data_IF_272718017829
#
_entry.id   IF_272718017829
#
_cell.length_a   1.000
_cell.length_b   1.000
_cell.length_c   1.000
_cell.angle_alpha   90.00
_cell.angle_beta   90.00
_cell.angle_gamma   90.00
#
_symmetry.space_group_name_H-M   'P 1'
#
loop_
_entity.id
_entity.type
_entity.pdbx_description
1 polymer ?
#
# COMPACT_ATOMS: atom_id res chain seq x y z
N UNK A 1 12.95 4.28 11.53
CA UNK A 1 12.00 2.86 11.63
C UNK A 1 11.23 3.26 10.21
N UNK A 2 10.77 2.36 9.72
CA UNK A 2 9.97 1.41 8.67
C UNK A 2 8.74 2.10 8.55
N UNK A 3 7.95 2.92 7.57
CA UNK A 3 6.60 3.40 7.92
C UNK A 3 5.73 2.02 7.90
N UNK A 4 6.52 1.02 7.73
CA UNK A 4 5.58 -0.54 7.80
C UNK A 4 6.02 -0.85 9.31
N UNK A 5 6.65 -0.37 10.01
CA UNK A 5 6.75 -1.03 11.35
C UNK A 5 6.22 -0.03 12.53
N UNK A 6 5.31 1.11 11.96
CA UNK A 6 4.50 2.06 12.73
C UNK A 6 3.18 1.24 12.42
N UNK A 7 2.92 1.11 11.50
CA UNK A 7 1.59 0.28 11.17
C UNK A 7 1.00 -0.84 12.04
N UNK A 8 2.09 -1.52 13.10
CA UNK A 8 1.79 -2.73 13.90
C UNK A 8 1.93 -4.23 13.32
N UNK A 9 2.54 -4.27 11.53
CA UNK A 9 2.63 -5.44 11.17
C UNK A 9 3.81 -6.17 11.53
N UNK A 10 3.52 -7.50 11.86
CA UNK A 10 4.55 -8.27 11.89
C UNK A 10 5.54 -8.77 10.29
N UNK A 11 6.67 -9.00 10.67
CA UNK A 11 7.72 -9.20 9.73
C UNK A 11 7.09 -10.05 8.34
N UNK A 12 6.24 -11.03 8.19
CA UNK A 12 5.51 -11.73 7.30
C UNK A 12 4.54 -10.66 7.12
N UNK A 13 3.84 -10.09 7.95
CA UNK A 13 2.58 -9.11 7.26
C UNK A 13 3.24 -8.33 6.48
N UNK A 14 4.52 -7.85 6.55
CA UNK A 14 5.01 -6.67 5.61
C UNK A 14 5.25 -7.02 4.49
N UNK A 15 6.00 -8.37 4.73
CA UNK A 15 6.35 -8.97 3.40
C UNK A 15 4.81 -9.12 2.25
N UNK A 16 4.17 -9.80 2.70
CA UNK A 16 2.83 -10.12 2.27
C UNK A 16 2.52 -8.87 1.77
N UNK A 17 2.05 -7.74 2.10
CA UNK A 17 1.54 -6.25 1.93
C UNK A 17 2.48 -5.96 0.77
N UNK A 18 3.68 -5.84 1.26
CA UNK A 18 4.40 -5.81 0.10
C UNK A 18 4.30 -6.30 -0.96
N UNK A 19 4.46 -7.66 -1.20
CA UNK A 19 4.07 -8.68 -2.32
C UNK A 19 2.75 -8.07 -3.45
N UNK A 20 1.60 -8.02 -2.23
CA UNK A 20 0.01 -7.84 -2.85
C UNK A 20 0.11 -6.25 -3.27
N UNK A 21 1.02 -5.12 -2.60
CA UNK A 21 1.04 -3.89 -3.28
C UNK A 21 1.41 -4.00 -4.70
N UNK A 22 3.00 -4.53 -4.76
CA UNK A 22 3.37 -5.18 -6.09
C UNK A 22 2.47 -5.35 -7.28
N UNK A 23 1.36 -6.14 -6.48
CA UNK A 23 0.42 -6.59 -7.78
C UNK A 23 -1.00 -5.86 -7.82
N UNK A 24 -1.14 -5.17 -6.95
CA UNK A 24 -2.11 -3.93 -6.93
C UNK A 24 -1.83 -2.96 -7.93
N UNK A 25 -0.51 -2.72 -7.86
CA UNK A 25 0.10 -0.95 -8.50
C UNK A 25 0.37 -1.85 -10.09
N UNK A 26 0.06 -2.91 -10.36
CA UNK A 26 0.52 -3.27 -11.72
C UNK A 26 2.31 -3.00 -12.12
N UNK A 27 2.23 -3.64 -13.79
CA UNK A 27 3.28 -3.42 -14.19
C UNK A 27 3.90 -1.22 -14.71
N UNK A 28 3.18 -0.80 -14.74
CA UNK A 28 3.01 0.58 -14.79
C UNK A 28 2.68 0.94 -13.88
N UNK A 29 3.17 1.35 -12.13
CA UNK A 29 2.68 1.82 -11.40
C UNK A 29 2.26 3.31 -11.60
N UNK A 30 1.61 3.96 -10.31
CA UNK A 30 0.99 5.59 -10.77
C UNK A 30 1.43 6.12 -10.74
N UNK A 31 1.74 7.39 -11.23
CA UNK A 31 2.92 8.33 -10.59
C UNK A 31 1.81 9.14 -9.37
N UNK A 32 1.98 9.21 -8.58
CA UNK A 32 1.28 9.87 -7.62
C UNK A 32 1.63 11.47 -7.48
N UNK A 33 2.17 12.18 -7.39
CA UNK A 33 2.69 13.44 -7.83
C UNK A 33 2.31 14.18 -9.05
N UNK A 34 1.32 13.71 -10.10
CA UNK A 34 0.68 13.77 -11.16
C UNK A 34 -0.82 13.74 -10.43
N UNK A 35 -1.32 13.16 -8.88
CA UNK A 35 -2.38 12.69 -9.00
C UNK A 35 -3.32 13.65 -8.11
N UNK A 36 -4.30 14.37 -7.90
CA UNK A 36 -5.24 15.02 -7.15
C UNK A 36 -4.78 14.34 -5.72
N UNK A 37 -5.33 14.66 -4.36
CA UNK A 37 -5.04 14.28 -2.71
C UNK A 37 -6.26 13.33 -2.94
N UNK A 38 -7.51 14.04 -3.45
CA UNK A 38 -8.85 12.70 -3.40
C UNK A 38 -8.62 11.45 -4.35
N UNK A 39 -8.12 11.14 -5.75
CA UNK A 39 -7.36 10.29 -6.42
C UNK A 39 -6.26 9.43 -5.55
N UNK A 40 -5.08 10.22 -5.01
CA UNK A 40 -4.70 9.53 -3.71
C UNK A 40 -5.49 8.68 -2.90
N UNK A 41 -5.97 9.52 -1.90
CA UNK A 41 -6.66 8.87 -0.98
C UNK A 41 -7.45 7.97 -1.40
N UNK A 42 -8.48 7.66 -2.72
CA UNK A 42 -9.02 6.77 -3.45
C UNK A 42 -8.16 5.11 -3.67
N UNK A 43 -6.67 5.59 -4.15
CA UNK A 43 -6.26 4.70 -4.51
C UNK A 43 -5.52 3.51 -3.04
N UNK A 44 -5.18 4.49 -1.83
CA UNK A 44 -5.45 3.45 -0.68
C UNK A 44 -6.36 2.99 -0.05
N UNK A 45 -7.88 3.44 -0.22
CA UNK A 45 -8.67 2.84 0.08
C UNK A 45 -9.26 1.83 -0.68
N UNK A 46 -8.63 1.91 -2.22
CA UNK A 46 -8.69 1.06 -3.14
C UNK A 46 -7.82 -0.04 -2.73
N UNK A 47 -6.71 0.19 -2.66
CA UNK A 47 -5.54 -1.34 -1.77
C UNK A 47 -6.23 -1.60 -0.72
N UNK A 48 -6.67 -1.22 0.32
CA UNK A 48 -7.24 -2.00 1.64
C UNK A 48 -8.14 -3.06 1.15
N UNK A 49 -9.24 -2.48 -0.15
CA UNK A 49 -10.55 -3.04 -0.18
C UNK A 49 -9.75 -4.14 -0.72
N UNK A 50 -8.90 -4.13 -2.42
CA UNK A 50 -7.73 -5.34 -2.68
C UNK A 50 -7.30 -6.20 -1.52
N UNK A 51 -7.19 -6.17 -0.13
CA UNK A 51 -6.10 -7.00 0.57
C UNK A 51 -7.73 -7.55 1.38
N UNK A 52 -8.39 -7.02 1.12
CA UNK A 52 -9.82 -7.47 1.69
C UNK A 52 -10.06 -8.70 0.86
N UNK A 53 -10.47 -8.29 -0.39
CA UNK A 53 -10.62 -9.11 -1.32
C UNK A 53 -9.89 -10.48 -1.71
N UNK A 54 -8.20 -10.28 -1.71
CA UNK A 54 -7.61 -11.58 -1.46
C UNK A 54 -7.37 -11.94 -0.03
N UNK A 55 -8.38 -11.91 1.24
CA UNK A 55 -8.74 -12.51 2.66
C UNK A 55 -7.29 -12.49 3.38
N UNK A 56 -6.68 -11.25 3.22
CA UNK A 56 -5.67 -10.46 3.97
C UNK A 56 -6.31 -9.71 5.25
N UNK A 57 -7.14 -10.22 5.52
CA UNK A 57 -7.94 -9.12 6.43
C UNK A 57 -7.29 -8.50 7.47
N UNK A 58 -6.53 -9.23 8.23
CA UNK A 58 -5.79 -8.94 9.64
C UNK A 58 -4.69 -7.79 9.09
N UNK A 59 -4.27 -7.52 8.10
CA UNK A 59 -3.12 -6.78 6.94
C UNK A 59 -4.49 -5.01 6.50
N UNK A 60 -5.45 -5.32 6.07
CA UNK A 60 -6.01 -4.85 5.67
C UNK A 60 -6.66 -3.40 7.25
N UNK A 61 -7.75 -4.29 7.86
CA UNK A 61 -7.57 -3.81 9.63
C UNK A 61 -6.68 -3.24 9.88
N UNK A 62 -5.18 -3.30 10.11
CA UNK A 62 -3.66 -2.56 10.46
C UNK A 62 -3.80 -1.99 9.57
N UNK A 63 -3.58 -1.99 8.16
CA UNK A 63 -3.28 -0.93 7.32
C UNK A 63 -4.55 0.38 7.09
N UNK A 64 -6.07 0.13 7.68
CA UNK A 64 -6.92 0.72 7.69
C UNK A 64 -6.89 2.50 8.93
N UNK A 65 -6.12 1.62 10.01
CA UNK A 65 -5.85 2.36 11.51
C UNK A 65 -5.11 3.64 10.72
N UNK A 66 -4.09 4.08 9.84
CA UNK A 66 -3.35 4.86 9.13
C UNK A 66 -3.36 5.11 7.39
N UNK A 67 -4.35 5.82 7.35
CA UNK A 67 -3.84 5.88 5.61
C UNK A 67 -3.23 7.20 5.19
N UNK A 68 -2.26 7.61 5.87
CA UNK A 68 -1.30 8.39 5.80
C UNK A 68 -0.20 7.38 5.50
N UNK A 69 0.04 6.24 6.44
CA UNK A 69 1.11 5.79 6.23
C UNK A 69 1.08 4.51 5.24
N UNK A 70 0.24 4.24 4.74
CA UNK A 70 -0.37 3.42 3.54
C UNK A 70 0.07 4.19 2.47
N UNK A 71 -0.47 5.20 2.28
CA UNK A 71 0.03 6.41 0.95
C UNK A 71 1.44 5.88 0.82
N UNK A 72 1.91 6.65 1.85
CA UNK A 72 3.96 6.32 1.80
C UNK A 72 4.62 5.16 1.69
N UNK A 73 3.81 4.06 2.08
CA UNK A 73 4.14 2.84 1.52
C UNK A 73 4.03 2.18 0.40
N UNK A 74 2.90 3.14 -0.49
CA UNK A 74 2.40 2.18 -1.41
C UNK A 74 3.26 3.70 -2.97
N UNK A 75 3.63 4.44 -2.31
CA UNK A 75 4.33 5.90 -2.87
C UNK A 75 5.92 5.26 -3.08
N UNK A 76 6.37 4.78 -1.86
CA UNK A 76 7.48 4.13 -1.78
C UNK A 76 7.77 2.89 -2.87
N UNK A 77 6.99 1.84 -2.46
CA UNK A 77 6.55 0.91 -3.55
C UNK A 77 6.80 1.53 -5.44
N UNK A 78 5.76 1.97 -6.03
CA UNK A 78 5.57 2.44 -6.98
C UNK A 78 7.18 3.36 -7.54
N UNK A 79 8.22 4.30 -6.18
CA UNK A 79 9.36 4.60 -6.52
C UNK A 79 10.06 3.19 -7.32
N UNK A 80 10.25 2.05 -6.48
CA UNK A 80 11.01 1.34 -6.28
C UNK A 80 10.46 0.45 -7.79
N UNK A 81 9.31 -0.17 -8.61
CA UNK A 81 8.60 -0.75 -9.18
C UNK A 81 9.60 0.03 -10.49
N UNK A 82 9.08 1.33 -10.54
CA UNK A 82 9.53 2.35 -11.90
C UNK A 82 11.09 2.39 -11.84
N UNK A 83 12.02 2.29 -10.93
CA UNK A 83 13.40 2.04 -11.33
C UNK A 83 13.43 0.63 -11.50
N UNK A 84 12.78 -0.74 -11.61
CA UNK A 84 13.52 -1.34 -12.38
C UNK A 84 13.05 -1.38 -13.83
#
# INVERSE_FOLDING_TARGET
>A
MSVWTKLGLNAREMRKARQEAGKFLGPDPPIWDDMGTDVQERKVESYIQYLRYNQNNTIADKLSVDKEAVFELLRTRTKTLRRK
#
